data_IF_146584230061
#
_entry.id   IF_146584230061
#
_cell.length_a   1.000
_cell.length_b   1.000
_cell.length_c   1.000
_cell.angle_alpha   90.00
_cell.angle_beta   90.00
_cell.angle_gamma   90.00
#
_symmetry.space_group_name_H-M   'P 1'
#
loop_
_entity.id
_entity.type
_entity.pdbx_description
1 polymer ?
#
# COMPACT_ATOMS: atom_id res chain seq x y z
N UNK A 1 -2.49 -17.95 23.34
CA UNK A 1 -2.86 -18.00 22.12
C UNK A 1 -2.30 -17.97 21.26
N UNK A 2 -2.42 -18.97 19.82
CA UNK A 2 -1.60 -18.60 18.62
C UNK A 2 -1.02 -17.36 18.21
N UNK A 3 0.45 -17.32 17.87
CA UNK A 3 0.60 -15.88 17.19
C UNK A 3 -0.22 -15.94 15.86
N UNK A 4 -0.75 -14.43 15.73
CA UNK A 4 -1.13 -14.01 14.93
C UNK A 4 -0.44 -14.18 13.41
N UNK A 5 -0.57 -15.01 12.10
CA UNK A 5 -0.16 -14.71 10.66
C UNK A 5 -0.23 -13.57 10.11
N UNK A 6 1.20 -12.47 9.74
CA UNK A 6 0.65 -11.76 9.01
C UNK A 6 1.57 -12.21 7.48
N UNK A 7 1.10 -11.18 6.64
CA UNK A 7 1.47 -11.19 4.97
C UNK A 7 1.87 -9.86 5.05
N UNK A 8 2.78 -9.11 4.61
CA UNK A 8 3.59 -7.67 4.97
C UNK A 8 4.26 -7.83 4.07
N UNK A 9 3.75 -6.40 2.43
CA UNK A 9 4.47 -6.72 1.08
C UNK A 9 4.51 -5.50 0.66
N UNK A 10 5.31 -5.28 -0.07
CA UNK A 10 5.91 -3.73 -0.63
C UNK A 10 5.61 -4.11 -2.07
N UNK A 11 4.72 -3.05 -2.92
CA UNK A 11 4.49 -2.79 -4.50
C UNK A 11 4.32 -1.57 -4.78
N UNK A 12 5.98 -0.89 -4.73
CA UNK A 12 5.65 0.70 -4.82
C UNK A 12 6.05 1.10 -6.50
N UNK A 13 5.46 1.42 -7.39
CA UNK A 13 5.83 2.54 -8.42
C UNK A 13 4.82 3.07 -8.92
N UNK A 14 5.19 4.56 -9.33
CA UNK A 14 4.35 5.71 -9.77
C UNK A 14 4.47 5.24 -11.55
N UNK A 15 3.51 4.91 -12.05
CA UNK A 15 3.58 5.02 -13.56
C UNK A 15 3.41 6.64 -14.38
N UNK A 16 4.12 6.66 -15.37
CA UNK A 16 3.73 8.32 -15.97
C UNK A 16 3.50 7.25 -17.16
N UNK A 17 2.86 7.57 -17.78
CA UNK A 17 2.08 6.67 -18.68
C UNK A 17 2.40 7.62 -20.49
N UNK A 18 3.31 8.42 -20.84
CA UNK A 18 3.77 8.78 -21.21
C UNK A 18 5.10 8.97 -21.26
N UNK A 19 5.97 8.53 -20.20
CA UNK A 19 7.32 7.64 -20.63
C UNK A 19 7.58 6.77 -21.04
N UNK A 20 8.57 6.81 -22.29
CA UNK A 20 8.95 5.63 -22.99
C UNK A 20 9.89 4.51 -22.21
N UNK A 21 10.13 5.01 -21.44
CA UNK A 21 11.16 3.95 -20.70
C UNK A 21 10.32 3.21 -19.93
N UNK A 22 9.96 1.68 -20.08
CA UNK A 22 9.68 0.43 -18.89
C UNK A 22 10.01 0.17 -18.38
N UNK A 23 9.05 -0.31 -17.01
CA UNK A 23 9.93 -0.22 -15.49
C UNK A 23 10.03 -2.35 -15.37
N UNK A 24 11.32 -2.39 -15.72
CA UNK A 24 10.98 -4.27 -15.61
C UNK A 24 11.06 -4.49 -14.53
N UNK A 25 11.13 -5.56 -13.72
CA UNK A 25 11.29 -6.17 -12.76
C UNK A 25 12.97 -6.05 -11.94
N UNK A 26 13.35 -5.98 -12.71
CA UNK A 26 15.13 -5.41 -12.34
C UNK A 26 15.09 -4.21 -11.61
N UNK A 27 14.19 -3.42 -12.51
CA UNK A 27 14.15 -2.18 -11.44
C UNK A 27 13.66 -1.70 -10.16
N UNK A 28 12.89 -2.85 -9.55
CA UNK A 28 12.02 -2.68 -8.35
C UNK A 28 13.50 -3.43 -7.40
N UNK A 29 14.16 -4.33 -7.80
CA UNK A 29 15.45 -4.85 -7.03
C UNK A 29 14.34 -5.57 -5.61
N UNK A 30 13.60 -6.46 -6.36
CA UNK A 30 12.60 -7.36 -5.08
C UNK A 30 13.00 -8.13 -4.13
N UNK A 31 13.39 -8.20 -3.14
CA UNK A 31 13.46 -8.76 -1.76
C UNK A 31 12.55 -9.11 -1.35
N UNK A 32 12.79 -10.61 -0.62
CA UNK A 32 11.39 -11.15 0.34
C UNK A 32 12.02 -12.11 1.57
N UNK A 33 11.73 -12.64 2.38
CA UNK A 33 12.08 -12.89 3.49
C UNK A 33 12.72 -12.53 4.42
N UNK A 34 13.84 -12.75 5.10
CA UNK A 34 14.87 -12.22 6.15
C UNK A 34 15.38 -11.11 5.17
N UNK A 35 15.70 -11.29 4.13
CA UNK A 35 16.68 -10.22 3.25
C UNK A 35 15.82 -8.88 3.56
N UNK A 36 14.41 -9.00 3.25
CA UNK A 36 13.71 -7.86 3.33
C UNK A 36 13.41 -7.07 4.72
N UNK A 37 13.06 -8.42 5.41
CA UNK A 37 13.37 -8.18 7.14
C UNK A 37 14.45 -6.85 7.36
N UNK A 38 15.33 -7.44 7.13
CA UNK A 38 16.92 -6.72 7.88
C UNK A 38 16.85 -5.12 6.91
N UNK A 39 16.38 -4.88 5.34
CA UNK A 39 16.45 -3.97 4.81
C UNK A 39 15.14 -3.20 5.53
N UNK A 40 14.66 -3.30 5.78
CA UNK A 40 13.51 -2.49 5.85
C UNK A 40 12.91 -2.37 7.34
N UNK A 41 13.27 -3.35 7.72
CA UNK A 41 13.45 -3.33 9.58
C UNK A 41 13.53 -1.77 10.66
N UNK A 42 12.70 -0.64 11.12
CA UNK A 42 12.88 0.49 11.82
C UNK A 42 13.25 1.44 10.59
N UNK A 43 13.01 1.52 9.62
CA UNK A 43 13.09 2.85 8.76
C UNK A 43 11.86 3.18 8.36
N UNK A 44 12.52 4.69 8.05
CA UNK A 44 10.89 5.28 7.84
C UNK A 44 10.33 5.18 6.20
N UNK A 45 10.02 4.15 6.04
CA UNK A 45 9.35 3.15 4.60
C UNK A 45 7.88 2.80 5.02
N UNK A 46 7.13 2.60 4.75
CA UNK A 46 5.91 2.50 5.02
C UNK A 46 5.95 1.16 4.91
N UNK A 47 6.51 0.10 4.45
CA UNK A 47 7.13 -1.09 4.77
C UNK A 47 7.32 -1.01 6.18
N UNK A 48 8.44 -0.92 6.74
CA UNK A 48 9.21 -0.22 7.94
C UNK A 48 8.25 -0.10 9.09
N UNK A 49 6.85 1.17 8.90
CA UNK A 49 5.90 0.92 9.55
C UNK A 49 5.14 0.20 9.57
N UNK A 50 4.45 -0.84 8.60
CA UNK A 50 3.72 -2.32 8.87
C UNK A 50 4.85 -3.17 10.11
N UNK A 51 5.77 -3.38 9.48
CA UNK A 51 6.98 -4.43 10.40
C UNK A 51 6.72 -4.16 11.69
N UNK A 52 6.79 -2.79 12.33
CA UNK A 52 6.41 -2.09 13.43
C UNK A 52 5.42 -2.54 14.11
N UNK A 53 4.29 -2.38 13.40
CA UNK A 53 3.11 -2.68 13.86
C UNK A 53 2.89 -4.17 14.28
N UNK A 54 3.45 -5.31 13.12
CA UNK A 54 3.48 -6.40 13.07
C UNK A 54 3.99 -6.99 14.70
N UNK A 55 5.82 -6.34 14.83
CA UNK A 55 6.41 -6.81 15.78
C UNK A 55 5.74 -6.43 17.58
N UNK A 56 5.12 -5.08 17.58
CA UNK A 56 4.48 -5.02 18.58
C UNK A 56 3.06 -5.76 18.98
N UNK A 57 2.40 -5.80 17.81
CA UNK A 57 1.18 -7.09 18.29
C UNK A 57 1.95 -8.40 18.16
N UNK A 58 3.25 -8.56 18.37
CA UNK A 58 3.77 -9.88 18.23
C UNK A 58 3.85 -11.30 17.13
N UNK A 59 2.86 -10.76 16.29
CA UNK A 59 2.61 -11.54 14.87
C UNK A 59 3.82 -12.55 14.48
N UNK A 60 3.45 -13.86 14.12
CA UNK A 60 4.28 -14.50 12.69
C UNK A 60 4.09 -13.59 11.81
N UNK A 61 5.70 -13.12 11.02
CA UNK A 61 5.49 -12.34 9.71
C UNK A 61 6.02 -12.80 8.43
N UNK A 62 5.02 -13.02 7.32
CA UNK A 62 5.86 -13.28 6.25
C UNK A 62 5.57 -12.07 5.17
N UNK A 63 6.96 -11.95 4.26
CA UNK A 63 7.04 -11.05 3.47
C UNK A 63 7.69 -11.24 2.37
N UNK A 64 6.93 -11.99 0.92
CA UNK A 64 6.65 -12.36 0.06
C UNK A 64 7.62 -11.20 -0.89
N UNK A 65 6.84 -10.41 -1.05
CA UNK A 65 7.75 -8.93 -1.58
C UNK A 65 7.75 -8.21 -0.95
N UNK A 66 9.13 -7.31 -0.84
CA UNK A 66 9.33 -5.79 -1.25
C UNK A 66 9.87 -5.51 -2.02
N UNK A 67 9.04 -4.49 -2.97
CA UNK A 67 9.60 -4.12 -4.01
C UNK A 67 8.88 -2.82 -4.08
N UNK A 68 9.90 -1.89 -4.86
CA UNK A 68 9.92 -0.28 -5.27
C UNK A 68 11.21 0.11 -6.27
N UNK A 69 10.29 0.77 -7.38
CA UNK A 69 10.91 1.57 -8.41
C UNK A 69 10.69 2.72 -8.70
N UNK A 70 11.87 3.40 -9.03
CA UNK A 70 11.58 4.85 -9.37
C UNK A 70 10.40 5.41 -10.18
N UNK A 71 10.18 6.43 -10.25
CA UNK A 71 8.91 6.64 -11.31
C UNK A 71 9.64 6.80 -12.88
N UNK A 72 8.82 5.77 -13.75
CA UNK A 72 8.79 5.56 -14.71
C UNK A 72 8.19 5.35 -15.71
N UNK A 73 7.91 4.27 -16.88
CA UNK A 73 6.97 4.10 -17.85
C UNK A 73 5.93 3.05 -16.93
N UNK A 74 5.04 2.28 -17.59
CA UNK A 74 4.37 1.40 -17.96
C UNK A 74 5.59 -0.32 -17.00
N UNK A 75 4.85 -0.65 -15.95
CA UNK A 75 5.30 -1.91 -15.32
C UNK A 75 5.16 -2.99 -16.91
N UNK A 76 6.33 -3.72 -17.10
CA UNK A 76 5.92 -4.70 -17.92
C UNK A 76 5.47 -6.20 -17.14
N UNK A 77 4.38 -6.61 -18.23
CA UNK A 77 3.46 -7.18 -17.86
C UNK A 77 4.48 -8.63 -17.16
N UNK A 78 5.72 -9.33 -17.19
CA UNK A 78 5.92 -10.09 -16.53
C UNK A 78 6.21 -9.73 -14.88
N UNK A 79 6.64 -8.81 -15.08
CA UNK A 79 7.56 -7.73 -13.64
C UNK A 79 5.97 -7.97 -12.89
N UNK A 80 5.12 -7.26 -13.02
CA UNK A 80 4.01 -7.17 -12.92
C UNK A 80 3.24 -8.51 -12.29
N UNK A 81 2.73 -9.46 -12.91
CA UNK A 81 2.26 -10.76 -12.53
C UNK A 81 3.26 -11.40 -11.65
N UNK A 82 4.82 -11.32 -11.83
CA UNK A 82 5.36 -12.30 -10.71
C UNK A 82 5.46 -11.47 -9.45
N UNK A 83 5.29 -10.40 -9.71
CA UNK A 83 5.46 -9.55 -8.16
C UNK A 83 3.71 -10.11 -7.66
N UNK A 84 3.04 -9.82 -8.18
CA UNK A 84 1.55 -10.12 -7.59
C UNK A 84 1.58 -11.65 -7.03
N UNK A 85 2.20 -12.62 -8.26
CA UNK A 85 1.86 -14.03 -7.53
C UNK A 85 2.57 -14.22 -6.54
N UNK A 86 3.64 -13.50 -5.95
CA UNK A 86 4.41 -13.56 -4.83
C UNK A 86 3.57 -13.29 -3.47
N UNK A 87 2.67 -12.15 -3.64
CA UNK A 87 1.46 -11.49 -2.54
C UNK A 87 0.53 -12.27 -2.10
N UNK A 88 0.11 -12.81 -4.01
CA UNK A 88 -1.44 -13.59 -3.91
C UNK A 88 -0.96 -15.34 -3.38
N UNK A 89 0.11 -15.52 -3.76
CA UNK A 89 0.39 -16.72 -3.63
C UNK A 89 0.57 -17.32 -1.72
N UNK A 90 1.25 -16.17 -1.38
CA UNK A 90 1.61 -15.91 0.56
C UNK A 90 0.29 -15.90 0.77
N UNK A 91 -0.63 -15.12 0.19
CA UNK A 91 -2.10 -15.15 1.24
C UNK A 91 -2.96 -16.57 0.71
N UNK A 92 -2.42 -17.36 -0.32
CA UNK A 92 -3.08 -18.14 -0.47
C UNK A 92 -2.63 -19.52 0.21
N UNK A 93 -1.38 -19.36 0.91
CA UNK A 93 -1.22 -20.27 2.18
C UNK A 93 -1.99 -19.98 3.41
N UNK A 94 -2.58 -18.90 3.41
CA UNK A 94 -2.86 -18.96 4.57
C UNK A 94 -2.50 -17.70 5.48
N UNK A 95 -2.98 -16.60 6.09
CA UNK A 95 -2.90 -15.63 6.36
C UNK A 95 -3.83 -14.84 7.61
N UNK A 96 -3.83 -14.19 8.64
CA UNK A 96 -4.67 -13.92 9.30
C UNK A 96 -5.52 -12.33 9.28
N UNK A 97 -4.37 -11.82 8.60
CA UNK A 97 -4.50 -10.45 7.57
C UNK A 97 -3.45 -10.13 6.62
N UNK A 98 -3.41 -8.85 5.98
CA UNK A 98 -2.73 -8.72 5.02
C UNK A 98 -2.45 -7.16 5.21
N UNK A 99 -0.60 -6.32 5.46
CA UNK A 99 -0.75 -5.09 5.41
C UNK A 99 0.05 -4.77 4.34
N UNK A 100 -0.31 -3.96 2.83
CA UNK A 100 0.18 -3.88 1.98
C UNK A 100 0.34 -2.21 2.04
N UNK A 101 2.10 -2.12 1.58
CA UNK A 101 2.54 -1.09 0.69
C UNK A 101 2.24 -0.68 -0.49
N UNK A 102 1.67 -0.05 -0.67
CA UNK A 102 1.28 0.37 -2.05
C UNK A 102 1.18 2.31 -2.67
N UNK A 103 1.93 2.31 -3.65
CA UNK A 103 2.25 3.45 -4.04
C UNK A 103 0.57 3.78 -4.32
N UNK A 104 -0.10 2.96 -5.16
CA UNK A 104 -1.75 3.60 -5.87
C UNK A 104 -1.85 4.28 -7.14
N UNK A 105 -0.43 4.67 -7.71
CA UNK A 105 -0.67 4.34 -9.44
C UNK A 105 0.28 3.42 -9.91
N UNK A 106 0.04 2.98 -9.95
CA UNK A 106 1.05 1.62 -10.48
C UNK A 106 0.09 1.55 -11.65
N UNK A 107 0.40 1.18 -12.80
CA UNK A 107 0.20 0.90 -14.34
C UNK A 107 1.05 0.08 -15.20
N UNK A 108 0.49 -1.00 -15.45
CA UNK A 108 1.11 -1.92 -16.17
C UNK A 108 0.99 -2.35 -17.52
N UNK A 109 1.65 -2.48 -18.33
CA UNK A 109 0.91 -2.57 -19.91
C UNK A 109 -0.28 -3.21 -20.02
N UNK A 110 -1.06 -4.36 -19.69
CA UNK A 110 -1.95 -4.46 -19.69
C UNK A 110 -3.33 -4.73 -18.37
N UNK A 111 -2.99 -3.74 -17.38
CA UNK A 111 -3.52 -3.02 -16.31
C UNK A 111 -3.89 -1.88 -15.54
N UNK A 112 -4.95 -1.10 -15.98
CA UNK A 112 -4.59 0.24 -16.17
C UNK A 112 -4.59 0.70 -14.77
N UNK A 113 -5.41 -0.02 -13.38
CA UNK A 113 -5.31 0.11 -12.14
C UNK A 113 -4.61 -1.51 -11.17
N UNK A 114 -3.24 -1.05 -11.26
CA UNK A 114 -2.66 -1.87 -10.33
C UNK A 114 -2.44 -2.34 -9.05
N UNK A 115 -3.13 -1.53 -8.36
CA UNK A 115 -3.14 -1.67 -6.83
C UNK A 115 -4.60 -2.31 -7.11
N UNK A 116 -5.86 -1.85 -7.39
CA UNK A 116 -6.90 -2.55 -7.34
C UNK A 116 -6.87 -3.89 -7.86
N UNK A 117 -6.34 -4.18 -8.96
CA UNK A 117 -6.34 -5.23 -9.32
C UNK A 117 -5.79 -6.48 -8.52
N UNK A 118 -4.51 -5.68 -8.34
CA UNK A 118 -3.83 -7.04 -7.24
C UNK A 118 -4.82 -7.09 -5.73
N UNK A 119 -5.41 -6.26 -5.43
CA UNK A 119 -6.47 -6.50 -3.94
C UNK A 119 -7.85 -7.37 -4.47
N UNK A 120 -7.72 -7.43 -6.02
CA UNK A 120 -9.19 -8.02 -6.35
C UNK A 120 -8.90 -9.57 -6.46
N UNK A 121 -7.23 -9.82 -6.83
CA UNK A 121 -6.67 -11.19 -6.77
C UNK A 121 -6.53 -11.48 -5.50
N UNK A 122 -6.35 -10.90 -4.40
CA UNK A 122 -6.17 -11.29 -3.22
C UNK A 122 -7.60 -12.02 -2.72
N UNK A 123 -8.70 -11.11 -2.95
CA UNK A 123 -10.13 -11.21 -2.52
C UNK A 123 -10.35 -12.00 -3.33
N UNK A 124 -10.32 -12.76 -4.00
CA UNK A 124 -10.28 -13.92 -4.81
C UNK A 124 -9.92 -15.14 -4.39
N UNK A 125 -8.71 -15.29 -3.88
CA UNK A 125 -8.46 -16.27 -2.98
C UNK A 125 -8.84 -16.28 -1.41
N UNK A 126 -8.80 -15.03 -0.57
CA UNK A 126 -9.10 -15.41 0.35
C UNK A 126 -10.38 -13.74 0.64
N UNK A 127 -11.60 -14.45 0.41
CA UNK A 127 -12.72 -13.29 0.31
C UNK A 127 -12.79 -12.70 2.05
N UNK A 128 -12.25 -13.06 2.92
CA UNK A 128 -12.95 -12.88 4.23
C UNK A 128 -11.56 -11.64 5.06
N UNK A 129 -10.14 -12.00 4.03
CA UNK A 129 -9.07 -11.32 4.70
C UNK A 129 -9.19 -9.96 5.22
N UNK A 130 -8.91 -9.33 6.38
CA UNK A 130 -8.44 -8.35 6.57
C UNK A 130 -7.62 -7.73 5.84
N UNK A 131 -7.22 -6.28 5.15
CA UNK A 131 -6.59 -5.82 4.45
C UNK A 131 -6.01 -4.37 4.75
N UNK A 132 -4.79 -4.31 4.96
CA UNK A 132 -4.55 -2.82 5.71
C UNK A 132 -3.73 -2.25 4.19
N UNK A 133 -4.28 -0.79 3.59
CA UNK A 133 -3.48 -0.39 3.06
C UNK A 133 -2.68 0.86 3.18
N UNK A 134 -1.93 0.96 2.88
CA UNK A 134 -0.91 2.50 3.20
C UNK A 134 -0.97 2.62 1.21
N UNK A 135 -0.72 4.31 1.34
CA UNK A 135 -0.80 4.97 -0.35
C UNK A 135 0.28 5.94 0.01
N UNK A 136 0.39 6.34 -1.19
CA UNK A 136 1.37 7.78 -1.54
C UNK A 136 0.53 8.64 -1.42
N UNK A 137 0.69 9.83 -1.38
CA UNK A 137 0.06 11.10 -1.58
C UNK A 137 -0.54 11.25 -3.00
N UNK A 138 0.20 11.08 -3.73
CA UNK A 138 -0.09 10.96 -5.00
C UNK A 138 -0.64 9.90 -5.97
N UNK A 139 -1.27 8.92 -5.42
CA UNK A 139 -2.57 7.85 -4.98
C UNK A 139 -3.54 8.46 -5.97
N UNK A 140 -3.86 7.27 -7.18
CA UNK A 140 -5.30 7.49 -7.99
C UNK A 140 -6.07 6.28 -7.57
N UNK A 141 -6.63 6.79 -6.34
CA UNK A 141 -7.47 5.91 -5.81
C UNK A 141 -8.85 5.44 -6.78
N UNK A 142 -8.95 4.33 -6.56
CA UNK A 142 -10.06 3.50 -7.74
C UNK A 142 -11.03 2.76 -6.63
N UNK A 143 -12.19 2.89 -7.31
CA UNK A 143 -13.16 1.99 -6.92
C UNK A 143 -12.99 0.40 -6.27
N UNK A 144 -12.18 -0.62 -7.21
CA UNK A 144 -11.68 -1.76 -6.43
C UNK A 144 -10.90 -1.92 -5.66
N UNK A 145 -9.66 -0.06 -5.09
CA UNK A 145 -9.28 -0.34 -3.87
C UNK A 145 -9.88 -0.54 -2.57
N UNK A 146 -10.72 0.42 -3.02
CA UNK A 146 -11.45 0.93 -1.86
C UNK A 146 -12.52 -0.20 -1.24
N UNK A 147 -12.99 -1.07 -2.50
CA UNK A 147 -14.05 -2.36 -2.39
C UNK A 147 -13.36 -2.97 -2.05
N UNK A 148 -11.88 -3.77 -1.92
CA UNK A 148 -11.62 -4.85 -1.56
C UNK A 148 -10.43 -4.29 -0.67
N UNK A 149 -10.24 -3.54 0.55
CA UNK A 149 -9.58 -3.47 1.41
C UNK A 149 -10.40 -3.19 2.45
N UNK A 150 -10.04 -3.21 3.72
CA UNK A 150 -10.61 -3.06 4.65
C UNK A 150 -10.31 -1.72 5.78
N UNK A 151 -8.90 -1.50 5.52
CA UNK A 151 -8.30 0.27 5.68
C UNK A 151 -7.81 0.85 5.42
N UNK A 152 -8.10 1.82 4.57
CA UNK A 152 -7.06 2.52 4.04
C UNK A 152 -6.49 4.42 4.35
N UNK A 153 -4.62 4.14 4.39
CA UNK A 153 -4.41 5.07 4.54
C UNK A 153 -3.41 5.97 4.05
N UNK A 154 -3.48 7.65 3.74
CA UNK A 154 -2.57 8.07 2.63
C UNK A 154 -1.58 8.82 3.13
N UNK A 155 -0.39 9.33 3.13
CA UNK A 155 0.47 10.21 3.37
C UNK A 155 -0.46 11.39 4.14
N UNK A 156 0.48 12.31 4.34
CA UNK A 156 -0.06 13.12 4.87
C UNK A 156 0.90 14.77 4.76
N UNK A 157 1.84 14.09 4.23
CA UNK A 157 2.93 15.37 3.58
C UNK A 157 3.62 15.35 2.80
N UNK A 158 3.58 16.61 2.22
CA UNK A 158 4.33 16.69 1.06
C UNK A 158 5.78 17.68 0.90
N UNK A 159 7.16 17.69 0.98
CA UNK A 159 7.76 16.17 0.75
C UNK A 159 7.37 15.08 1.67
N UNK A 160 7.43 13.84 1.04
CA UNK A 160 6.76 12.69 2.36
C UNK A 160 7.77 12.31 3.31
N UNK A 161 7.40 12.77 4.88
CA UNK A 161 8.05 12.89 5.30
C UNK A 161 7.27 11.60 7.02
N UNK A 162 6.41 10.70 6.65
CA UNK A 162 5.02 10.17 7.23
C UNK A 162 5.27 8.93 6.44
N UNK A 163 5.62 8.91 6.01
CA UNK A 163 5.90 7.40 5.14
C UNK A 163 5.30 6.05 5.96
N UNK A 164 6.52 5.88 7.06
CA UNK A 164 6.27 4.90 8.16
C UNK A 164 5.14 5.26 9.07
N UNK A 165 4.71 6.45 9.68
CA UNK A 165 3.30 6.80 9.81
C UNK A 165 2.49 6.28 9.23
N UNK A 166 1.96 6.37 7.80
CA UNK A 166 1.58 6.20 7.34
C UNK A 166 1.13 4.70 7.71
N UNK A 167 1.98 3.45 7.00
CA UNK A 167 1.74 1.90 7.30
C UNK A 167 1.32 2.15 8.81
N UNK A 168 1.97 2.70 10.02
CA UNK A 168 1.55 2.73 11.36
C UNK A 168 0.10 3.11 11.62
N UNK A 169 -0.38 3.58 11.18
CA UNK A 169 -1.89 3.96 11.10
C UNK A 169 -2.80 3.63 10.65
N UNK A 170 -1.96 2.46 9.61
CA UNK A 170 -3.33 1.48 8.56
C UNK A 170 -3.12 0.38 9.88
N UNK A 171 -1.83 -0.19 9.70
CA UNK A 171 -1.86 -0.89 10.69
C UNK A 171 -2.16 -1.25 11.85
N UNK A 172 -2.42 -0.09 12.75
CA UNK A 172 -3.13 0.13 13.92
C UNK A 172 -4.22 -0.14 14.13
N UNK A 173 -5.19 0.49 13.01
CA UNK A 173 -6.57 0.59 12.88
C UNK A 173 -7.08 -0.71 12.56
N UNK A 174 -6.07 -1.56 11.64
CA UNK A 174 -6.77 -2.92 11.31
C UNK A 174 -6.47 -3.72 12.43
N UNK A 175 -5.41 -3.83 13.07
CA UNK A 175 -4.94 -4.40 14.69
C UNK A 175 -6.16 -4.12 15.34
N UNK A 176 -6.76 -2.80 15.64
CA UNK A 176 -8.05 -2.49 16.40
C UNK A 176 -9.04 -3.53 15.82
N UNK A 177 -9.61 -3.38 14.80
CA UNK A 177 -10.37 -4.11 13.93
C UNK A 177 -10.36 -5.58 14.19
N UNK A 178 -9.39 -6.73 14.20
CA UNK A 178 -8.99 -7.65 14.77
C UNK A 178 -8.79 -8.05 15.81
N UNK A 179 -9.34 -6.80 16.72
CA UNK A 179 -9.05 -7.46 18.19
C UNK A 179 -11.12 -7.20 18.62
N UNK A 180 -11.71 -6.70 17.42
CA UNK A 180 -13.04 -6.35 17.86
C UNK A 180 -13.57 -4.69 18.83
N UNK A 181 -12.58 -3.67 18.80
CA UNK A 181 -12.59 -2.64 19.23
C UNK A 181 -13.19 -1.55 18.23
N UNK A 182 -13.05 -1.71 16.86
CA UNK A 182 -13.73 -0.92 16.33
C UNK A 182 -14.30 -2.12 14.97
N UNK A 183 -15.13 -1.09 14.04
CA UNK A 183 -15.85 -2.24 12.65
C UNK A 183 -15.41 -0.71 11.47
N UNK A 184 -14.22 -0.92 10.87
CA UNK A 184 -14.15 0.19 9.89
C UNK A 184 -15.00 0.34 8.87
N UNK A 185 -15.10 1.17 8.04
CA UNK A 185 -16.16 1.39 7.10
C UNK A 185 -15.72 2.20 6.14
N UNK A 186 -15.96 1.35 5.22
CA UNK A 186 -14.96 2.79 3.80
C UNK A 186 -16.38 3.62 3.30
N UNK A 187 -15.66 4.81 3.36
CA UNK A 187 -16.76 5.88 2.40
C UNK A 187 -15.99 6.08 0.94
N UNK A 188 -16.44 6.10 0.04
CA UNK A 188 -15.00 7.10 -0.92
C UNK A 188 -16.56 7.98 -2.03
N UNK A 189 -15.38 9.06 -2.69
CA UNK A 189 -15.73 9.87 -3.67
C UNK A 189 -15.11 10.36 -4.14
N UNK A 190 -15.06 10.06 -5.94
CA UNK A 190 -13.97 11.00 -6.38
C UNK A 190 -14.45 12.33 -7.44
N UNK A 191 -14.10 13.24 -7.54
CA UNK A 191 -13.99 14.67 -7.74
C UNK A 191 -13.34 14.68 -9.25
N UNK A 192 -13.92 14.94 -10.45
CA UNK A 192 -13.48 15.13 -11.75
C UNK A 192 -12.56 16.64 -11.99
N UNK A 193 -11.50 16.26 -11.14
CA UNK A 193 -10.47 17.17 -11.27
C UNK A 193 -9.43 16.68 -11.03
N UNK A 194 -8.26 17.55 -11.63
CA UNK A 194 -6.54 17.45 -10.92
C UNK A 194 -5.89 18.49 -10.52
N UNK A 195 -5.71 18.24 -9.32
CA UNK A 195 -4.59 19.13 -8.79
C UNK A 195 -3.22 19.32 -9.39
N UNK A 196 -2.81 20.51 -8.96
CA UNK A 196 -1.73 21.00 -9.71
C UNK A 196 -0.77 20.93 -8.77
N UNK A 197 0.61 20.32 -9.78
CA UNK A 197 1.27 19.32 -8.59
C UNK A 197 2.26 19.77 -8.18
N UNK A 198 2.34 21.44 -8.60
CA UNK A 198 3.42 22.68 -8.40
C UNK A 198 3.26 23.19 -7.38
N UNK A 199 1.79 23.03 -6.64
CA UNK A 199 1.27 23.53 -5.21
C UNK A 199 0.16 22.67 -4.52
N UNK A 200 0.82 21.40 -4.78
CA UNK A 200 0.08 20.28 -3.88
C UNK A 200 0.78 20.22 -2.17
N UNK A 201 1.23 20.94 -2.07
CA UNK A 201 2.25 20.77 -0.55
C UNK A 201 0.77 20.89 0.47
N UNK A 202 0.95 20.17 1.07
CA UNK A 202 -0.47 20.15 2.82
C UNK A 202 -0.03 21.26 2.89
N UNK A 203 1.03 22.08 3.36
CA UNK A 203 2.28 23.05 3.96
C UNK A 203 1.47 24.65 3.90
N UNK A 204 1.04 24.02 2.36
CA UNK A 204 0.38 25.35 1.76
C UNK A 204 -0.62 25.89 1.11
N UNK A 205 -1.43 26.97 1.06
CA UNK A 205 -2.53 27.30 0.23
C UNK A 205 -2.25 26.49 -1.49
N UNK A 206 -3.32 25.81 -1.91
CA UNK A 206 -4.92 25.66 -1.56
C UNK A 206 -4.77 23.97 -0.69
N UNK A 207 -3.72 23.33 -1.30
CA UNK A 207 -3.33 21.76 -0.20
C UNK A 207 -4.36 22.03 1.31
N UNK A 208 -3.55 23.19 1.63
CA UNK A 208 -3.22 23.25 3.15
C UNK A 208 -4.90 22.61 4.35
N UNK A 209 -6.11 23.21 3.56
CA UNK A 209 -7.10 23.82 4.34
C UNK A 209 -7.51 22.54 4.14
N UNK A 210 -7.59 21.76 2.76
CA UNK A 210 -8.37 20.30 2.93
C UNK A 210 -7.56 19.43 3.51
N UNK A 211 -6.31 19.12 3.75
CA UNK A 211 -5.39 18.51 4.48
C UNK A 211 -5.63 18.41 5.82
N UNK A 212 -5.89 20.03 6.55
CA UNK A 212 -5.69 19.91 7.80
C UNK A 212 -7.41 20.07 7.89
N UNK A 213 -8.33 19.88 7.68
CA UNK A 213 -9.53 19.28 7.40
C UNK A 213 -10.14 17.87 7.40
N UNK A 214 -9.06 16.99 6.52
CA UNK A 214 -9.22 15.27 6.49
C UNK A 214 -8.37 14.99 7.93
N UNK A 215 -6.74 15.30 8.26
CA UNK A 215 -5.84 15.12 9.33
C UNK A 215 -7.04 15.06 10.55
N UNK A 216 -8.25 16.43 10.67
CA UNK A 216 -9.08 16.35 11.91
C UNK A 216 -10.18 15.48 12.30
N UNK A 217 -10.54 14.81 10.93
CA UNK A 217 -11.20 13.75 10.84
C UNK A 217 -11.29 12.53 11.33
N UNK A 218 -9.92 12.54 10.98
CA UNK A 218 -9.33 10.56 11.45
C UNK A 218 -8.81 10.85 12.89
#
# INVERSE_FOLDING_TARGET
MARRKLVVAMMMHETNTFSPVPTPLGAFRPLAGEAALEEFRDTNTQLGGFLQVARELGAEVSVPLAAGAHPSGYVERGAYEDMCDAIVGAVRAGCDAAFLALHGAMVAEHVDDGEGELLRRIRAVAPRLPIAVGLDFHSHMTAPMIENATVVTGYRTYPHIDMGETGQRAGRTLVRALNGEVEPVMVWSSRPMMTSTLVHAPSRQPMKDIMDMAIAAE
#
